data_IF_661775216369
#
_entry.id   IF_661775216369
#
_cell.length_a   1.000
_cell.length_b   1.000
_cell.length_c   1.000
_cell.angle_alpha   90.00
_cell.angle_beta   90.00
_cell.angle_gamma   90.00
#
_symmetry.space_group_name_H-M   'P 1'
#
loop_
_entity.id
_entity.type
_entity.pdbx_description
1 polymer ?
#
# COMPACT_ATOMS: atom_id res chain seq x y z
N UNK A 1 6.13 -1.42 -6.25
CA UNK A 1 7.12 -0.92 -6.68
C UNK A 1 6.19 0.91 -6.61
N UNK A 2 7.09 1.84 -5.77
CA UNK A 2 6.20 3.07 -5.57
C UNK A 2 6.30 4.16 -7.25
N UNK A 3 4.99 4.69 -7.74
CA UNK A 3 4.98 5.52 -8.72
C UNK A 3 5.88 6.64 -8.15
N UNK A 4 5.95 7.79 -8.92
CA UNK A 4 6.43 8.75 -8.52
C UNK A 4 5.46 9.90 -7.57
N UNK A 5 6.19 10.73 -6.73
CA UNK A 5 4.91 11.31 -6.25
C UNK A 5 4.14 12.77 -6.74
N UNK A 6 4.64 13.27 -7.71
CA UNK A 6 4.43 14.02 -8.53
C UNK A 6 3.52 13.47 -9.29
N UNK A 7 2.94 12.06 -9.34
CA UNK A 7 1.76 11.54 -10.07
C UNK A 7 0.62 11.24 -9.18
N UNK A 8 0.60 11.86 -7.71
CA UNK A 8 -0.40 11.60 -6.90
C UNK A 8 -1.52 12.69 -7.26
N UNK A 9 -2.77 12.68 -6.64
CA UNK A 9 -3.76 13.60 -7.11
C UNK A 9 -3.80 13.78 -8.72
N UNK A 10 -3.05 13.43 -9.43
CA UNK A 10 -3.45 13.61 -11.07
C UNK A 10 -4.33 12.65 -11.74
N UNK A 11 -5.11 13.56 -12.62
CA UNK A 11 -6.14 12.06 -13.66
C UNK A 11 -5.45 11.00 -14.57
N UNK A 12 -3.55 11.35 -14.56
CA UNK A 12 -3.01 10.22 -14.87
C UNK A 12 -3.00 8.77 -14.16
N UNK A 13 -3.12 9.27 -12.62
CA UNK A 13 -3.01 8.00 -11.99
C UNK A 13 -4.00 7.38 -11.75
N UNK A 14 -5.36 8.21 -11.96
CA UNK A 14 -6.56 7.36 -12.14
C UNK A 14 -6.88 6.65 -13.10
N UNK A 15 -6.59 7.16 -14.22
CA UNK A 15 -6.53 6.25 -15.55
C UNK A 15 -5.56 5.03 -15.39
N UNK A 16 -4.51 5.30 -14.94
CA UNK A 16 -4.13 3.98 -14.46
C UNK A 16 -4.45 2.89 -13.34
N UNK A 17 -5.21 3.61 -12.33
CA UNK A 17 -5.39 2.65 -11.17
C UNK A 17 -6.86 1.96 -12.04
N UNK A 18 -7.87 2.74 -13.11
CA UNK A 18 -9.08 2.06 -13.78
C UNK A 18 -8.82 0.54 -14.71
N UNK A 19 -7.55 0.70 -15.13
CA UNK A 19 -6.60 -0.02 -16.29
C UNK A 19 -6.23 -1.43 -15.42
N UNK A 20 -5.53 -1.11 -13.80
CA UNK A 20 -5.33 -2.52 -13.15
C UNK A 20 -6.52 -2.90 -12.42
N UNK A 21 -7.58 -2.32 -12.55
CA UNK A 21 -8.32 -2.57 -11.19
C UNK A 21 -8.78 -3.92 -10.77
N UNK A 22 -8.57 -4.87 -11.82
CA UNK A 22 -8.86 -6.42 -12.13
C UNK A 22 -7.58 -6.94 -11.05
N UNK A 23 -6.22 -6.93 -11.69
CA UNK A 23 -5.00 -6.70 -11.25
C UNK A 23 -5.04 -6.49 -9.80
N UNK A 24 -5.33 -5.33 -9.39
CA UNK A 24 -5.22 -4.61 -7.94
C UNK A 24 -6.01 -6.29 -7.54
N UNK A 25 -6.98 -6.07 -7.44
CA UNK A 25 -8.01 -6.90 -6.61
C UNK A 25 -7.64 -8.75 -6.73
N UNK A 26 -7.11 -9.26 -7.37
CA UNK A 26 -5.96 -10.24 -7.35
C UNK A 26 -4.80 -10.18 -7.33
N UNK A 27 -3.95 -9.06 -6.45
CA UNK A 27 -2.53 -8.81 -6.02
C UNK A 27 -1.79 -9.01 -7.80
N UNK A 28 -2.51 -9.13 -8.63
CA UNK A 28 -1.61 -9.23 -9.60
C UNK A 28 -1.81 -7.79 -10.92
N UNK A 29 -0.48 -7.10 -10.33
CA UNK A 29 -0.32 -5.91 -11.07
C UNK A 29 0.89 -5.03 -11.23
N UNK A 30 1.59 -4.75 -12.21
CA UNK A 30 2.88 -3.77 -12.23
C UNK A 30 2.74 -2.54 -12.15
N UNK A 31 3.33 -1.66 -11.84
CA UNK A 31 3.35 -0.34 -12.22
C UNK A 31 4.61 -0.17 -13.27
N UNK A 32 4.41 0.43 -14.30
CA UNK A 32 5.28 0.55 -15.71
C UNK A 32 6.11 1.70 -15.02
N UNK A 33 7.40 1.50 -15.84
CA UNK A 33 8.55 2.07 -15.90
C UNK A 33 8.54 3.07 -16.20
N UNK A 34 7.45 3.76 -17.18
CA UNK A 34 7.36 4.72 -18.02
C UNK A 34 6.05 4.83 -18.61
N UNK A 35 5.31 5.78 -18.38
CA UNK A 35 4.28 5.96 -19.33
C UNK A 35 4.03 5.96 -20.87
N UNK A 36 3.26 5.62 -21.48
CA UNK A 36 3.36 5.48 -23.73
C UNK A 36 3.79 6.14 -23.79
N UNK A 37 3.73 7.66 -23.16
CA UNK A 37 4.95 8.76 -23.86
C UNK A 37 5.90 9.13 -23.35
N UNK A 38 6.85 8.09 -22.53
CA UNK A 38 8.26 8.16 -22.16
C UNK A 38 8.54 8.76 -21.07
N UNK A 39 7.45 9.21 -19.95
CA UNK A 39 7.80 9.80 -19.02
C UNK A 39 8.28 9.10 -17.92
N UNK A 40 8.69 9.20 -17.31
CA UNK A 40 9.33 7.83 -16.13
C UNK A 40 7.92 7.91 -14.55
N UNK A 41 7.95 6.59 -14.92
CA UNK A 41 6.41 6.24 -14.00
C UNK A 41 6.69 6.33 -12.23
N UNK A 42 8.20 5.30 -12.48
CA UNK A 42 9.05 4.71 -11.14
C UNK A 42 9.75 6.04 -10.66
N UNK A 43 9.43 6.21 -9.45
CA UNK A 43 10.69 7.03 -9.40
C UNK A 43 10.32 7.10 -7.31
N UNK A 44 10.40 5.90 -6.89
CA UNK A 44 10.57 6.35 -5.39
C UNK A 44 11.37 6.92 -4.53
N UNK A 45 11.36 7.65 -4.13
CA UNK A 45 12.24 8.56 -3.40
C UNK A 45 11.72 8.20 -1.99
N UNK A 46 13.02 7.39 -1.43
CA UNK A 46 12.70 7.05 -0.25
C UNK A 46 12.00 8.00 0.98
N UNK A 47 11.61 8.96 1.03
CA UNK A 47 11.56 10.02 1.51
C UNK A 47 10.17 9.53 2.75
N UNK A 48 10.66 9.77 4.01
CA UNK A 48 9.65 9.33 5.07
C UNK A 48 8.42 10.10 4.09
N UNK A 49 7.03 9.81 3.86
CA UNK A 49 5.80 9.90 3.91
C UNK A 49 5.81 10.76 4.75
N UNK A 50 5.18 12.49 4.89
CA UNK A 50 4.65 12.73 6.17
C UNK A 50 3.38 11.94 6.58
N UNK A 51 2.90 12.04 7.90
CA UNK A 51 2.10 11.00 8.65
C UNK A 51 0.40 11.66 7.82
N UNK A 52 0.20 12.76 6.94
CA UNK A 52 -0.96 13.38 6.39
C UNK A 52 -0.81 12.77 4.82
N UNK A 53 0.48 11.87 4.08
CA UNK A 53 1.04 11.60 2.72
C UNK A 53 -0.32 10.39 2.66
N UNK A 54 -1.30 10.06 1.46
CA UNK A 54 -1.98 9.03 0.97
C UNK A 54 -2.35 9.13 -0.29
N UNK A 55 -2.04 7.80 -1.18
CA UNK A 55 -2.03 8.16 -2.90
C UNK A 55 -3.96 8.00 -2.79
N UNK A 56 -4.29 9.44 -3.62
CA UNK A 56 -5.78 10.12 -4.28
C UNK A 56 -5.31 10.07 -5.62
N UNK A 57 -6.49 9.65 -6.21
CA UNK A 57 -6.84 9.21 -7.48
C UNK A 57 -8.30 10.17 -8.14
N UNK A 58 -8.05 11.50 -8.90
CA UNK A 58 -8.96 11.97 -9.41
C UNK A 58 -9.97 11.23 -10.09
N UNK A 59 -11.06 10.79 -9.96
CA UNK A 59 -12.26 10.21 -10.81
C UNK A 59 -12.24 8.42 -10.65
N UNK A 60 -11.31 8.28 -9.79
CA UNK A 60 -11.37 6.81 -9.36
C UNK A 60 -12.27 6.41 -7.94
N UNK A 61 -13.59 5.87 -7.91
CA UNK A 61 -14.33 5.98 -7.07
C UNK A 61 -14.06 4.24 -6.19
N UNK A 62 -13.48 3.79 -6.85
CA UNK A 62 -13.41 1.93 -5.82
C UNK A 62 -11.98 2.44 -5.09
N UNK A 63 -12.64 2.61 -3.73
CA UNK A 63 -11.90 2.64 -2.64
C UNK A 63 -11.34 1.93 -1.95
N UNK A 64 -11.48 0.54 -2.28
CA UNK A 64 -10.88 -0.61 -2.12
C UNK A 64 -9.48 -0.91 -2.49
N UNK A 65 -9.97 -0.30 -4.21
CA UNK A 65 -8.61 -0.68 -5.01
C UNK A 65 -7.47 0.21 -4.94
N UNK A 66 -8.25 1.62 -4.51
CA UNK A 66 -7.29 2.47 -4.17
C UNK A 66 -6.66 2.40 -2.83
N UNK A 67 -7.15 1.94 -1.84
CA UNK A 67 -6.37 1.16 -0.47
C UNK A 67 -5.32 0.72 -0.71
N UNK A 68 -5.61 -0.79 -1.68
CA UNK A 68 -4.52 -1.96 -1.88
C UNK A 68 -3.55 -1.20 -2.77
N UNK A 69 -3.64 -0.98 -3.84
CA UNK A 69 -2.79 0.51 -4.30
C UNK A 69 -1.48 0.96 -3.59
N UNK A 70 -2.33 1.74 -2.90
CA UNK A 70 -1.56 2.50 -1.97
C UNK A 70 -0.79 1.60 -0.76
N UNK A 71 -1.45 1.00 -0.24
CA UNK A 71 -0.47 0.11 0.68
C UNK A 71 0.74 -1.08 -0.32
N UNK A 72 0.59 -0.63 -1.65
CA UNK A 72 1.89 -1.43 -2.19
C UNK A 72 3.00 -0.71 -2.57
N UNK A 73 2.67 1.05 -1.89
CA UNK A 73 3.77 1.80 -2.40
C UNK A 73 4.17 2.04 -0.95
N UNK A 74 5.81 2.30 -1.00
CA UNK A 74 6.60 3.00 0.38
C UNK A 74 5.60 3.96 0.91
N UNK A 75 5.27 5.21 0.25
CA UNK A 75 4.53 6.52 0.70
C UNK A 75 3.33 5.97 1.32
N UNK A 76 2.59 5.33 0.46
CA UNK A 76 1.41 4.69 1.66
C UNK A 76 1.21 3.76 2.98
N UNK A 77 2.59 2.91 2.68
CA UNK A 77 2.62 1.61 3.80
C UNK A 77 3.11 2.68 4.77
N UNK A 78 3.35 3.68 4.78
CA UNK A 78 4.68 4.20 5.23
C UNK A 78 3.97 5.98 5.58
N UNK A 79 2.51 5.99 5.66
CA UNK A 79 1.07 6.82 5.77
C UNK A 79 0.32 6.94 5.98
N UNK A 80 -0.65 7.60 6.02
CA UNK A 80 -1.96 7.62 6.50
C UNK A 80 -3.06 6.29 6.53
N UNK A 81 -2.29 5.52 5.09
CA UNK A 81 -2.95 3.84 5.26
C UNK A 81 -2.91 2.96 6.17
N UNK A 82 -1.63 3.34 6.94
CA UNK A 82 -1.68 2.82 8.03
C UNK A 82 -1.01 3.31 9.52
N UNK A 83 -1.35 4.90 9.33
CA UNK A 83 -0.95 5.31 10.27
C UNK A 83 0.50 5.28 10.73
N UNK A 84 1.26 4.73 9.86
CA UNK A 84 2.58 4.38 10.22
C UNK A 84 3.90 5.10 9.61
N UNK A 85 4.01 6.17 10.19
CA UNK A 85 5.15 7.34 9.90
C UNK A 85 6.57 7.02 9.58
N UNK A 86 7.26 6.02 10.45
CA UNK A 86 8.27 4.98 10.17
C UNK A 86 8.30 3.99 9.57
N UNK A 87 9.63 3.27 9.90
CA UNK A 87 9.49 1.58 9.69
C UNK A 87 8.78 0.91 11.07
N UNK A 88 8.81 -0.48 10.77
CA UNK A 88 7.66 -1.61 11.68
C UNK A 88 8.36 -1.75 12.82
N UNK A 89 9.67 -1.51 13.15
CA UNK A 89 10.32 -1.67 14.58
C UNK A 89 10.99 -0.24 14.76
N UNK A 90 10.80 0.46 15.55
CA UNK A 90 11.39 1.26 16.17
C UNK A 90 13.08 1.38 16.45
N UNK A 91 13.74 1.70 15.75
CA UNK A 91 15.36 1.56 16.10
C UNK A 91 16.01 2.24 17.10
N UNK A 92 15.36 2.92 18.13
CA UNK A 92 15.58 3.44 18.86
C UNK A 92 15.07 2.49 20.31
N UNK A 93 13.59 1.86 20.60
CA UNK A 93 13.56 1.25 21.52
C UNK A 93 13.55 0.00 21.26
N UNK A 94 13.58 -0.51 20.02
CA UNK A 94 13.25 -1.64 19.49
C UNK A 94 11.78 -2.69 19.44
N UNK A 95 10.93 -1.41 19.71
CA UNK A 95 9.31 -1.93 19.58
C UNK A 95 8.86 -1.97 18.63
N UNK A 96 8.10 -2.92 18.39
CA UNK A 96 6.95 -2.85 17.15
C UNK A 96 5.68 -1.98 16.90
N UNK A 97 5.83 -1.47 16.02
CA UNK A 97 4.86 -1.06 15.77
C UNK A 97 2.97 -1.21 15.77
N UNK A 98 2.02 -0.23 15.87
CA UNK A 98 0.83 -0.89 16.00
C UNK A 98 0.57 -1.03 14.77
N UNK A 99 1.12 -0.75 13.58
CA UNK A 99 0.89 -2.05 11.90
C UNK A 99 1.28 -3.63 12.35
N UNK A 100 1.84 -3.94 13.08
CA UNK A 100 2.08 -5.09 13.50
C UNK A 100 2.18 -5.90 14.59
N UNK A 101 1.53 -4.92 15.67
CA UNK A 101 0.97 -5.73 17.08
C UNK A 101 -0.56 -5.80 16.72
N UNK A 102 -1.10 -4.83 16.04
CA UNK A 102 -2.56 -4.74 15.59
C UNK A 102 -3.00 -3.17 15.83
N UNK A 103 -3.81 -2.67 14.91
CA UNK A 103 -4.26 -1.19 14.72
C UNK A 103 -5.63 -1.32 14.00
N UNK A 104 -6.58 -0.54 14.28
CA UNK A 104 -7.97 0.34 13.46
C UNK A 104 -7.98 1.11 13.01
N UNK A 105 -6.91 1.92 11.43
CA UNK A 105 -7.22 2.79 10.76
C UNK A 105 -8.24 3.48 9.66
N UNK A 106 -8.72 4.60 9.92
CA UNK A 106 -9.80 5.32 9.14
C UNK A 106 -9.20 5.38 7.87
N UNK A 107 -9.64 5.02 6.75
CA UNK A 107 -9.61 5.00 5.35
C UNK A 107 -9.33 6.50 5.15
N UNK A 108 -7.72 7.00 4.91
CA UNK A 108 -7.57 8.68 4.28
C UNK A 108 -8.58 9.11 3.79
N UNK A 109 -9.54 8.86 2.90
CA UNK A 109 -10.01 9.09 1.50
C UNK A 109 -12.12 8.71 1.85
N UNK A 110 -12.18 7.96 3.13
CA UNK A 110 -13.65 7.95 3.22
C UNK A 110 -13.28 7.36 5.25
N UNK A 111 -13.63 8.14 5.97
CA UNK A 111 -13.37 7.62 7.32
C UNK A 111 -14.45 6.70 8.00
N UNK A 112 -15.82 6.93 7.47
CA UNK A 112 -16.28 5.79 7.73
C UNK A 112 -15.60 4.53 7.18
N UNK A 113 -14.85 3.95 6.66
CA UNK A 113 -13.88 3.19 6.20
C UNK A 113 -13.05 2.73 7.28
N UNK A 114 -13.20 1.61 7.89
CA UNK A 114 -11.92 1.02 9.16
C UNK A 114 -11.24 0.50 8.47
N UNK A 115 -9.46 0.07 8.36
CA UNK A 115 -8.97 -0.99 8.10
C UNK A 115 -8.51 -1.62 9.27
N UNK A 116 -8.61 -2.81 9.28
CA UNK A 116 -7.73 -3.49 10.72
C UNK A 116 -6.46 -3.90 10.01
N UNK A 117 -5.18 -3.76 10.68
CA UNK A 117 -4.19 -4.11 10.66
C UNK A 117 -3.87 -5.42 11.71
N UNK A 118 -3.05 -6.03 11.35
CA UNK A 118 -2.26 -6.85 12.40
C UNK A 118 -1.53 -7.83 11.72
N UNK A 119 0.24 -7.34 11.18
CA UNK A 119 0.62 -8.07 10.32
C UNK A 119 1.38 -9.19 10.55
N UNK A 120 1.37 -9.57 12.00
CA UNK A 120 2.68 -10.09 12.61
C UNK A 120 1.60 -11.65 12.88
N UNK A 121 -0.02 -11.01 13.03
CA UNK A 121 -0.50 -12.32 13.37
C UNK A 121 -0.85 -13.24 11.65
N UNK A 122 -1.06 -11.72 10.97
CA UNK A 122 -1.47 -12.56 9.73
C UNK A 122 -0.46 -13.17 8.82
N UNK A 123 0.75 -13.13 8.93
CA UNK A 123 1.82 -13.87 8.69
C UNK A 123 2.45 -15.45 9.40
N UNK A 124 1.35 -15.46 10.75
CA UNK A 124 1.79 -16.53 11.68
C UNK A 124 0.86 -17.40 10.94
N UNK A 125 -0.45 -16.92 10.34
CA UNK A 125 -1.38 -17.62 9.72
C UNK A 125 -1.55 -18.04 8.65
N UNK A 126 -0.60 -17.09 7.89
CA UNK A 126 -0.01 -17.79 6.70
C UNK A 126 1.31 -18.75 6.55
N UNK A 127 2.06 -18.59 7.51
CA UNK A 127 2.85 -19.92 8.11
C UNK A 127 2.46 -21.16 8.31
N UNK A 128 1.68 -21.16 9.37
CA UNK A 128 0.44 -22.17 10.12
C UNK A 128 0.38 -22.91 8.62
N UNK A 129 -0.54 -22.41 7.80
CA UNK A 129 -0.99 -22.65 6.21
C UNK A 129 0.07 -23.97 5.63
N UNK A 130 1.29 -22.92 5.10
CA UNK A 130 2.37 -23.52 4.64
C UNK A 130 2.68 -24.39 5.25
N UNK A 131 2.72 -24.88 6.63
CA UNK A 131 3.48 -26.06 7.16
C UNK A 131 2.24 -27.12 7.24
N UNK A 132 1.52 -26.91 7.37
CA UNK A 132 0.71 -27.78 7.16
C UNK A 132 0.33 -28.31 6.00
N UNK A 133 0.29 -27.39 4.66
CA UNK A 133 0.19 -28.07 3.40
C UNK A 133 1.48 -28.63 2.88
N UNK A 134 2.36 -29.01 3.28
CA UNK A 134 4.03 -29.38 3.22
C UNK A 134 4.07 -27.98 2.08
N UNK A 135 5.28 -27.80 2.43
CA UNK A 135 6.23 -26.76 1.39
C UNK A 135 6.02 -27.40 0.10
N UNK A 136 5.19 -27.41 -0.90
CA UNK A 136 5.41 -27.69 -2.23
C UNK A 136 5.06 -26.78 -3.03
N UNK A 137 6.33 -26.56 -3.19
CA UNK A 137 7.00 -25.12 -4.23
C UNK A 137 6.64 -25.89 -5.35
N UNK A 138 5.76 -25.08 -6.51
CA UNK A 138 5.60 -25.43 -7.43
C UNK A 138 6.75 -25.62 -8.36
#
# INVERSE_FOLDING_TARGET
MTPRGDLNSTPALGLFLHSITGGLNRHDYRVPRSSPSGTPWLGAVARLSSADTFWDAPNYRDKASRHFFALNTCTGCHGRETNTAFVHIDPRTGGASDFLNGISVADPKDPSIVHPFAELEQRRKTLEVLIQNGCSVP
#
